data_IF_544294878410
#
_entry.id   IF_544294878410
#
_cell.length_a   1.000
_cell.length_b   1.000
_cell.length_c   1.000
_cell.angle_alpha   90.00
_cell.angle_beta   90.00
_cell.angle_gamma   90.00
#
_symmetry.space_group_name_H-M   'P 1'
#
loop_
_entity.id
_entity.type
_entity.pdbx_description
1 polymer ?
#
# COMPACT_ATOMS: atom_id res chain seq x y z
N UNK A 1 -24.54 -5.69 -8.62
CA UNK A 1 -25.04 -6.16 -9.98
C UNK A 1 -23.91 -6.00 -11.18
N UNK A 2 -22.42 -6.45 -11.22
CA UNK A 2 -21.34 -5.83 -11.29
C UNK A 2 -21.13 -7.02 -12.68
N UNK A 3 -21.37 -8.45 -12.46
CA UNK A 3 -21.47 -9.40 -13.16
C UNK A 3 -21.30 -9.26 -14.63
N UNK A 4 -22.99 -8.32 -15.10
CA UNK A 4 -23.49 -8.20 -16.34
C UNK A 4 -22.40 -7.29 -17.29
N UNK A 5 -21.57 -6.40 -16.65
CA UNK A 5 -20.57 -5.52 -17.17
C UNK A 5 -19.14 -6.02 -17.36
N UNK A 6 -19.07 -6.75 -17.09
CA UNK A 6 -17.90 -7.88 -17.60
C UNK A 6 -17.59 -8.38 -18.66
N UNK A 7 -18.88 -8.88 -18.56
CA UNK A 7 -19.73 -9.86 -19.85
C UNK A 7 -19.48 -9.59 -21.35
N UNK A 8 -20.14 -7.91 -21.46
CA UNK A 8 -20.59 -7.50 -22.44
C UNK A 8 -18.96 -6.86 -23.45
N UNK A 9 -18.19 -6.85 -23.04
CA UNK A 9 -16.96 -6.31 -23.30
C UNK A 9 -16.68 -4.93 -23.52
N UNK A 10 -17.52 -3.81 -22.49
CA UNK A 10 -17.75 -2.50 -22.47
C UNK A 10 -16.86 -2.30 -21.22
N UNK A 11 -15.65 -1.91 -21.95
CA UNK A 11 -14.13 -1.32 -21.04
C UNK A 11 -14.42 0.07 -20.60
N UNK A 12 -14.91 -0.16 -19.64
CA UNK A 12 -15.24 1.15 -18.81
C UNK A 12 -14.41 2.66 -19.03
N UNK A 13 -14.47 3.17 -20.38
CA UNK A 13 -13.37 4.22 -20.33
C UNK A 13 -13.61 5.65 -20.16
N UNK A 14 -13.47 5.36 -18.55
CA UNK A 14 -12.98 6.59 -17.49
C UNK A 14 -11.60 6.49 -17.71
N UNK A 15 -11.04 7.31 -18.04
CA UNK A 15 -9.60 7.91 -17.09
C UNK A 15 -10.07 8.41 -15.88
N UNK A 16 -10.31 7.41 -14.94
CA UNK A 16 -10.22 7.95 -13.24
C UNK A 16 -8.51 8.49 -13.36
N UNK A 17 -7.77 9.36 -12.80
CA UNK A 17 -6.86 9.74 -12.98
C UNK A 17 -6.46 8.55 -11.10
N UNK A 18 -4.98 8.35 -12.20
CA UNK A 18 -4.59 6.99 -10.90
C UNK A 18 -4.73 7.28 -9.67
N UNK A 19 -4.62 8.23 -9.48
CA UNK A 19 -5.01 9.33 -7.96
C UNK A 19 -6.24 8.92 -7.36
N UNK A 20 -7.33 9.09 -8.25
CA UNK A 20 -8.76 9.06 -7.65
C UNK A 20 -9.50 7.50 -7.63
N UNK A 21 -8.78 6.67 -8.21
CA UNK A 21 -8.62 5.46 -8.84
C UNK A 21 -7.98 4.55 -6.92
N UNK A 22 -7.18 5.35 -6.84
CA UNK A 22 -6.39 4.99 -5.41
C UNK A 22 -7.50 5.24 -4.03
N UNK A 23 -7.36 6.26 -4.20
CA UNK A 23 -8.59 6.74 -3.05
C UNK A 23 -9.61 6.40 -3.30
N UNK A 24 -10.72 5.84 -4.51
CA UNK A 24 -11.48 5.34 -4.80
C UNK A 24 -11.25 3.80 -3.71
N UNK A 25 -10.35 3.10 -4.35
CA UNK A 25 -9.86 2.03 -3.94
C UNK A 25 -10.37 1.67 -2.33
N UNK A 26 -9.70 2.05 -1.61
CA UNK A 26 -8.86 2.60 -0.43
C UNK A 26 -10.30 2.54 0.37
N UNK A 27 -11.30 3.99 0.01
CA UNK A 27 -12.79 4.26 0.65
C UNK A 27 -13.39 2.59 0.42
N UNK A 28 -13.77 2.37 -0.65
CA UNK A 28 -13.99 0.98 -1.11
C UNK A 28 -13.86 -0.38 -0.81
N UNK A 29 -12.60 -0.21 -0.40
CA UNK A 29 -11.80 -1.46 0.83
C UNK A 29 -12.33 -1.30 2.30
N UNK A 30 -12.70 -0.07 2.91
CA UNK A 30 -13.22 0.24 3.97
C UNK A 30 -11.08 0.07 4.71
N UNK A 31 -10.86 0.84 4.33
CA UNK A 31 -9.21 0.39 5.17
C UNK A 31 -8.99 1.92 5.97
N UNK A 32 -8.99 1.93 7.58
CA UNK A 32 -8.63 3.10 8.00
C UNK A 32 -6.88 3.51 8.05
N UNK A 33 -6.94 4.83 8.47
CA UNK A 33 -5.49 5.11 8.27
C UNK A 33 -4.59 4.28 9.46
N UNK A 34 -5.15 3.70 10.54
CA UNK A 34 -4.78 2.73 11.96
C UNK A 34 -4.27 1.53 11.22
N UNK A 35 -4.93 0.85 10.21
CA UNK A 35 -4.58 -0.14 9.26
C UNK A 35 -2.84 0.52 9.04
N UNK A 36 -2.25 1.32 8.78
CA UNK A 36 -0.70 1.75 8.53
C UNK A 36 -0.14 1.34 9.84
N UNK A 37 -0.17 1.43 11.02
CA UNK A 37 -0.01 1.06 12.36
C UNK A 37 0.06 -0.57 12.21
N UNK A 38 -0.80 -1.53 12.13
CA UNK A 38 -0.97 -2.86 11.82
C UNK A 38 -0.28 -3.36 11.10
N UNK A 39 -0.25 -2.62 9.82
CA UNK A 39 0.68 -3.21 8.78
C UNK A 39 2.15 -3.27 9.39
N UNK A 40 2.76 -1.90 9.93
CA UNK A 40 4.30 -1.68 10.67
C UNK A 40 4.66 -2.92 11.20
N UNK A 41 3.62 -2.89 12.30
CA UNK A 41 3.64 -3.80 13.37
C UNK A 41 3.93 -5.46 12.82
N UNK A 42 3.31 -5.58 11.77
CA UNK A 42 2.94 -6.48 11.02
C UNK A 42 4.79 -7.18 10.84
N UNK A 43 5.27 -6.27 9.89
CA UNK A 43 6.37 -5.86 9.08
C UNK A 43 7.28 -6.35 10.44
N UNK A 44 7.59 -5.52 11.20
CA UNK A 44 8.40 -6.66 12.40
C UNK A 44 8.50 -7.95 12.80
N UNK A 45 7.30 -8.74 12.47
CA UNK A 45 7.55 -10.40 12.66
C UNK A 45 8.92 -11.21 12.19
N UNK A 46 9.41 -11.41 13.58
CA UNK A 46 10.90 -11.81 13.51
C UNK A 46 11.04 -13.16 12.36
N UNK A 47 9.54 -14.06 11.59
CA UNK A 47 9.86 -14.72 10.98
C UNK A 47 9.80 -14.06 9.66
N UNK A 48 10.07 -12.85 9.55
CA UNK A 48 10.02 -11.96 8.26
C UNK A 48 11.64 -11.42 7.87
N UNK A 49 12.34 -11.51 8.96
CA UNK A 49 13.95 -10.62 8.93
C UNK A 49 14.48 -11.13 8.10
N UNK A 50 14.74 -12.64 7.56
CA UNK A 50 15.41 -12.99 6.28
C UNK A 50 14.61 -12.45 4.82
N UNK A 51 13.31 -12.42 4.53
CA UNK A 51 12.81 -12.29 3.63
C UNK A 51 12.96 -10.63 3.47
N UNK A 52 12.80 -9.61 4.58
CA UNK A 52 13.39 -7.92 4.68
C UNK A 52 14.53 -7.99 3.89
N UNK A 53 15.39 -8.57 4.67
CA UNK A 53 17.05 -8.35 4.67
C UNK A 53 17.11 -8.67 2.66
N UNK A 54 16.60 -9.78 1.82
CA UNK A 54 16.96 -10.40 0.89
C UNK A 54 15.88 -9.20 -0.22
N UNK A 55 14.84 -8.41 0.08
CA UNK A 55 14.47 -7.64 -0.83
C UNK A 55 15.00 -6.84 -1.97
N UNK A 56 14.71 -6.15 -2.96
CA UNK A 56 15.54 -5.40 -3.76
C UNK A 56 16.18 -3.72 -3.27
N UNK A 57 14.98 -3.48 -1.86
CA UNK A 57 15.30 -2.46 -1.37
C UNK A 57 15.40 -3.17 0.19
N UNK A 58 16.40 -4.21 0.98
CA UNK A 58 16.71 -4.29 1.97
C UNK A 58 16.29 -3.71 3.36
N UNK A 59 15.39 -3.87 4.17
CA UNK A 59 15.13 -3.25 5.02
C UNK A 59 15.71 -4.46 6.71
N UNK A 60 16.04 -3.62 7.78
CA UNK A 60 16.88 -3.87 9.15
C UNK A 60 15.99 -3.18 9.76
N UNK A 61 15.08 -4.37 10.52
CA UNK A 61 14.01 -4.29 11.62
C UNK A 61 14.66 -3.93 13.29
N UNK A 62 15.84 -4.28 13.06
CA UNK A 62 16.62 -4.21 14.10
C UNK A 62 17.28 -2.54 14.31
N UNK A 63 17.71 -2.04 13.20
CA UNK A 63 18.04 -0.72 12.98
C UNK A 63 16.88 0.23 12.59
N UNK A 64 15.57 -0.01 13.42
CA UNK A 64 14.19 0.59 13.14
C UNK A 64 13.97 1.11 11.56
N UNK A 65 14.50 0.34 10.81
CA UNK A 65 14.64 0.80 9.05
C UNK A 65 13.43 0.69 8.83
N UNK A 66 12.54 -0.53 9.54
CA UNK A 66 10.87 -0.62 9.16
C UNK A 66 9.43 0.75 9.49
N UNK A 67 10.49 1.36 10.21
CA UNK A 67 9.91 2.76 10.68
C UNK A 67 9.74 3.74 9.91
N UNK A 68 11.41 4.11 9.81
CA UNK A 68 12.04 4.71 8.98
C UNK A 68 11.68 5.16 7.96
N UNK A 69 11.92 4.33 6.89
CA UNK A 69 11.77 3.37 5.46
C UNK A 69 10.65 3.21 5.24
N UNK A 70 9.76 1.96 5.36
CA UNK A 70 8.64 1.87 5.29
C UNK A 70 7.63 2.46 5.63
N UNK A 71 6.95 2.77 7.25
CA UNK A 71 6.26 4.21 7.16
C UNK A 71 5.84 5.12 6.30
N UNK A 72 6.84 5.84 6.05
CA UNK A 72 6.88 6.75 5.47
C UNK A 72 6.33 6.52 3.67
N UNK A 73 6.87 5.17 3.81
CA UNK A 73 6.14 4.89 2.33
C UNK A 73 5.13 4.12 1.72
N UNK A 74 4.38 3.58 2.94
CA UNK A 74 3.05 3.18 3.20
C UNK A 74 2.15 4.57 3.45
N UNK A 75 2.69 5.42 3.91
CA UNK A 75 1.75 6.68 3.94
C UNK A 75 1.54 7.20 2.95
N UNK A 76 2.90 7.53 1.88
CA UNK A 76 3.13 7.95 0.39
C UNK A 76 2.00 7.29 -0.25
N UNK A 77 1.69 5.77 -0.34
CA UNK A 77 0.74 4.83 -1.12
C UNK A 77 -0.70 5.11 -0.60
N UNK A 78 -0.92 5.62 0.51
CA UNK A 78 -2.22 5.79 1.36
C UNK A 78 -2.77 7.19 1.01
N UNK A 79 -2.05 8.23 0.81
CA UNK A 79 -2.27 9.38 0.31
C UNK A 79 -2.03 10.15 -0.90
N UNK A 80 -1.27 9.29 -1.85
CA UNK A 80 -0.77 9.41 -2.73
C UNK A 80 0.71 10.71 -2.81
N UNK A 81 1.16 10.72 -1.66
CA UNK A 81 2.30 11.90 -1.61
C UNK A 81 3.15 11.34 -1.45
N UNK A 82 4.08 11.34 -3.10
CA UNK A 82 5.70 10.66 -2.83
C UNK A 82 6.27 11.23 -2.29
N UNK A 83 6.04 12.51 -2.05
CA UNK A 83 7.43 13.48 -1.25
C UNK A 83 7.82 12.90 0.14
N UNK A 84 6.85 11.64 0.46
CA UNK A 84 7.12 11.36 1.54
C UNK A 84 8.20 10.20 1.87
N UNK A 85 8.50 9.53 0.32
CA UNK A 85 9.56 8.18 0.30
C UNK A 85 10.97 9.18 0.65
N UNK A 86 11.97 8.39 1.50
CA UNK A 86 13.11 8.47 1.95
C UNK A 86 14.48 8.09 0.62
#
# INVERSE_FOLDING_TARGET
MWALHFLIGRRPRRLIESRKLAEWAIEEAGVPESQLDIMIKASKNPQLKMKLQNMPAPLNVERGEVESKMGPTLRAAFTGDLTLIP
#
